data_IF_881220292491
#
_entry.id   IF_881220292491
#
_cell.length_a   1.000
_cell.length_b   1.000
_cell.length_c   1.000
_cell.angle_alpha   90.00
_cell.angle_beta   90.00
_cell.angle_gamma   90.00
#
_symmetry.space_group_name_H-M   'P 1'
#
loop_
_entity.id
_entity.type
_entity.pdbx_description
1 polymer ?
#
# COMPACT_ATOMS: atom_id res chain seq x y z
N UNK A 1 28.81 -11.14 -2.95
CA UNK A 1 29.44 -10.85 -4.07
C UNK A 1 28.13 -9.99 -4.76
N UNK A 2 28.39 -8.74 -5.00
CA UNK A 2 27.36 -7.98 -5.58
C UNK A 2 27.60 -8.46 -6.95
N UNK A 3 26.31 -8.95 -7.49
CA UNK A 3 26.09 -9.27 -9.08
C UNK A 3 25.49 -8.29 -9.42
N UNK A 4 25.82 -7.63 -10.23
CA UNK A 4 26.12 -6.25 -10.97
C UNK A 4 24.14 -6.25 -11.63
N UNK A 5 23.25 -6.75 -10.84
CA UNK A 5 21.73 -6.50 -11.34
C UNK A 5 21.96 -5.29 -11.92
N UNK A 6 21.20 -5.27 -13.30
CA UNK A 6 21.28 -4.10 -13.93
C UNK A 6 20.25 -2.96 -13.90
N UNK A 7 20.60 -1.67 -13.46
CA UNK A 7 19.20 -1.32 -12.99
C UNK A 7 18.17 -1.06 -13.37
N UNK A 8 18.43 -1.91 -14.87
CA UNK A 8 17.01 -1.76 -16.10
C UNK A 8 16.25 -3.09 -15.89
N UNK A 9 16.48 -3.70 -14.85
CA UNK A 9 15.80 -5.38 -13.84
C UNK A 9 14.85 -5.17 -13.30
N UNK A 10 14.70 -3.65 -12.21
CA UNK A 10 13.72 -3.04 -11.71
C UNK A 10 13.01 -1.75 -12.20
N UNK A 11 12.68 -1.59 -13.54
CA UNK A 11 12.09 -0.68 -13.74
C UNK A 11 10.47 -0.73 -13.47
N UNK A 12 10.06 -1.92 -13.46
CA UNK A 12 8.69 -2.63 -13.16
C UNK A 12 8.17 -1.54 -11.54
N UNK A 13 9.48 -1.85 -10.90
CA UNK A 13 9.46 -1.41 -9.46
C UNK A 13 9.40 0.24 -9.12
N UNK A 14 10.31 0.45 -10.15
CA UNK A 14 10.07 2.30 -9.93
C UNK A 14 8.72 2.51 -11.24
N UNK A 15 7.92 1.95 -12.03
CA UNK A 15 6.77 2.60 -12.50
C UNK A 15 6.36 2.14 -10.89
N UNK A 16 5.89 0.91 -10.52
CA UNK A 16 4.78 1.09 -9.55
C UNK A 16 5.05 1.96 -8.09
N UNK A 17 6.31 2.04 -8.17
CA UNK A 17 6.61 3.39 -6.98
C UNK A 17 5.83 4.46 -7.26
N UNK A 18 6.07 5.00 -8.84
CA UNK A 18 5.50 6.06 -9.57
C UNK A 18 4.17 6.11 -9.05
N UNK A 19 3.40 5.12 -9.69
CA UNK A 19 2.01 5.18 -9.50
C UNK A 19 1.42 5.36 -8.13
N UNK A 20 1.84 4.20 -7.47
CA UNK A 20 1.87 4.22 -5.92
C UNK A 20 1.91 5.93 -5.62
N UNK A 21 3.03 6.68 -5.35
CA UNK A 21 3.24 7.87 -5.59
C UNK A 21 2.26 9.13 -6.08
N UNK A 22 2.03 8.97 -7.31
CA UNK A 22 1.25 9.93 -7.74
C UNK A 22 -0.70 9.26 -7.27
N UNK A 23 -0.66 8.32 -6.86
CA UNK A 23 -2.01 8.04 -6.19
C UNK A 23 -1.97 8.72 -4.87
N UNK A 24 -0.66 8.45 -3.69
CA UNK A 24 -0.99 9.21 -2.69
C UNK A 24 -0.99 10.82 -2.89
N UNK A 25 -0.45 11.29 -3.60
CA UNK A 25 -0.27 12.88 -3.85
C UNK A 25 -1.91 13.10 -4.45
N UNK A 26 -2.36 12.05 -5.85
CA UNK A 26 -3.92 12.81 -5.87
C UNK A 26 -4.51 12.35 -4.24
N UNK A 27 -4.83 11.81 -3.63
CA UNK A 27 -5.74 11.42 -2.51
C UNK A 27 -5.28 12.54 -1.22
N UNK A 28 -4.01 12.91 -0.81
CA UNK A 28 -3.70 14.39 -0.45
C UNK A 28 -4.53 15.21 -0.72
N UNK A 29 -4.28 15.29 -2.03
CA UNK A 29 -5.11 16.79 -3.10
C UNK A 29 -6.67 17.33 -3.02
N UNK A 30 -7.04 15.62 -3.04
CA UNK A 30 -8.45 14.86 -2.71
C UNK A 30 -9.07 16.03 -1.71
N UNK A 31 -8.01 15.61 -0.64
CA UNK A 31 -8.59 15.78 0.82
C UNK A 31 -8.64 17.19 1.55
N UNK A 32 -7.82 18.01 0.44
CA UNK A 32 -7.74 19.24 0.78
C UNK A 32 -8.93 20.37 -0.11
N UNK A 33 -9.03 19.78 -1.31
CA UNK A 33 -10.05 20.28 -2.36
C UNK A 33 -11.28 19.67 -2.86
N UNK A 34 -11.74 18.67 -2.21
CA UNK A 34 -13.07 18.04 -2.53
C UNK A 34 -13.88 18.68 -1.15
N UNK A 35 -15.08 19.13 -1.90
CA UNK A 35 -16.33 19.62 -1.35
C UNK A 35 -16.87 18.50 0.11
N UNK A 36 -17.08 19.11 0.95
CA UNK A 36 -17.62 18.36 2.51
C UNK A 36 -18.39 17.65 1.97
N UNK A 37 -19.43 17.78 0.95
CA UNK A 37 -20.11 16.51 0.61
C UNK A 37 -19.90 15.32 -0.68
N UNK A 38 -18.57 15.52 -0.75
CA UNK A 38 -17.80 14.26 -1.23
C UNK A 38 -16.90 13.74 -0.42
N UNK A 39 -16.61 14.08 0.91
CA UNK A 39 -15.63 13.75 1.56
C UNK A 39 -15.82 12.52 2.45
N UNK A 40 -15.17 11.53 2.63
CA UNK A 40 -15.10 10.19 3.32
C UNK A 40 -15.78 10.46 4.57
N UNK A 41 -17.11 9.53 4.73
CA UNK A 41 -18.08 9.39 5.79
C UNK A 41 -17.00 8.77 6.99
N UNK A 42 -16.20 8.09 7.33
CA UNK A 42 -15.44 7.53 8.46
C UNK A 42 -14.82 8.59 9.29
N UNK A 43 -14.73 8.50 10.68
CA UNK A 43 -14.27 9.33 11.70
C UNK A 43 -12.43 9.63 11.22
N UNK A 44 -12.21 11.17 11.64
CA UNK A 44 -11.16 11.91 11.11
C UNK A 44 -9.61 10.95 11.57
N UNK A 45 -9.92 10.24 12.73
CA UNK A 45 -8.98 9.37 13.44
C UNK A 45 -8.45 8.52 12.83
N UNK A 46 -9.18 7.89 12.09
CA UNK A 46 -9.36 6.86 10.89
C UNK A 46 -8.30 7.11 9.47
N UNK A 47 -8.76 8.64 9.35
CA UNK A 47 -7.86 9.02 8.03
C UNK A 47 -6.47 9.28 8.56
N UNK A 48 -5.87 9.09 9.57
CA UNK A 48 -4.61 9.42 10.07
C UNK A 48 -3.92 8.36 10.22
N UNK A 49 -4.58 7.34 10.49
CA UNK A 49 -3.95 6.07 10.49
C UNK A 49 -4.05 5.32 9.18
N UNK A 50 -5.14 5.83 7.80
CA UNK A 50 -4.86 5.39 6.71
C UNK A 50 -3.42 6.58 6.03
N UNK A 51 -3.10 7.61 6.09
CA UNK A 51 -2.37 8.15 5.86
C UNK A 51 -0.84 7.11 6.69
N UNK A 52 -0.74 7.04 7.93
CA UNK A 52 0.26 6.68 7.69
C UNK A 52 0.71 5.31 7.21
N UNK A 53 -0.36 4.67 7.10
CA UNK A 53 -0.29 3.44 6.42
C UNK A 53 0.07 3.30 4.90
N UNK A 54 -0.59 4.47 4.30
CA UNK A 54 -0.01 4.61 3.21
C UNK A 54 1.53 4.80 2.49
N UNK A 55 2.34 6.01 3.57
CA UNK A 55 3.39 6.43 3.72
C UNK A 55 4.31 4.97 4.32
N UNK A 56 3.93 4.24 4.45
CA UNK A 56 4.60 2.81 4.99
C UNK A 56 4.51 2.36 3.68
N UNK A 57 3.28 1.97 2.94
CA UNK A 57 3.35 1.16 1.75
C UNK A 57 4.52 1.66 0.93
N UNK A 58 4.06 3.17 0.53
CA UNK A 58 4.88 4.00 -0.56
C UNK A 58 6.70 4.00 0.12
N UNK A 59 6.63 4.12 1.65
CA UNK A 59 8.42 3.33 1.62
C UNK A 59 8.50 2.00 1.30
N UNK A 60 7.54 1.14 1.56
CA UNK A 60 8.06 -0.33 0.72
C UNK A 60 8.17 0.15 -0.66
N UNK A 61 7.21 0.68 -1.46
CA UNK A 61 7.91 0.55 -3.05
C UNK A 61 9.21 1.58 -2.89
N UNK A 62 9.37 2.50 -2.69
CA UNK A 62 10.93 3.18 -2.35
C UNK A 62 11.74 2.21 -2.52
N UNK A 63 11.86 1.62 -0.98
CA UNK A 63 12.88 0.48 -0.66
C UNK A 63 13.39 -0.81 -1.70
N UNK A 64 11.92 -1.10 -2.47
CA UNK A 64 12.37 -2.23 -3.54
C UNK A 64 12.26 -1.66 -4.71
N UNK A 65 12.29 -0.42 -5.00
CA UNK A 65 12.31 0.41 -6.20
C UNK A 65 14.06 0.52 -6.21
N UNK A 66 14.78 0.95 -5.33
CA UNK A 66 16.01 1.42 -4.83
C UNK A 66 16.74 0.83 -4.05
N UNK A 67 16.65 -0.34 -3.57
CA UNK A 67 16.95 -1.12 -2.88
C UNK A 67 17.78 -0.69 -1.35
N UNK A 68 16.89 0.12 -0.73
CA UNK A 68 16.90 0.73 0.21
C UNK A 68 16.25 0.11 1.50
N UNK A 69 16.36 -0.84 2.06
CA UNK A 69 15.91 -1.12 3.31
C UNK A 69 16.76 -0.66 4.53
N UNK A 70 16.17 0.17 4.89
CA UNK A 70 16.52 0.99 5.80
C UNK A 70 15.49 -0.17 7.31
N UNK A 71 14.54 -0.36 7.01
CA UNK A 71 13.98 -1.66 8.97
C UNK A 71 14.00 -2.87 7.30
N UNK A 72 14.97 -3.65 8.40
CA UNK A 72 15.33 -4.97 8.62
C UNK A 72 14.26 -6.01 8.95
N UNK A 73 13.41 -6.07 9.43
CA UNK A 73 12.83 -6.27 11.08
C UNK A 73 11.50 -6.93 10.04
N UNK A 74 11.48 -7.92 9.74
CA UNK A 74 9.88 -8.66 9.04
C UNK A 74 8.86 -8.86 9.46
N UNK A 75 8.71 -8.17 11.49
CA UNK A 75 7.71 -8.38 11.93
C UNK A 75 6.99 -6.67 11.51
N UNK A 76 7.70 -6.18 11.62
CA UNK A 76 7.58 -4.49 10.97
C UNK A 76 6.69 -4.61 9.73
N UNK A 77 7.34 -5.43 8.56
CA UNK A 77 6.40 -5.35 7.36
C UNK A 77 5.16 -6.29 7.34
N UNK A 78 5.29 -7.80 8.34
CA UNK A 78 3.82 -8.07 8.56
C UNK A 78 3.16 -7.50 8.86
N UNK A 79 3.01 -6.63 9.91
CA UNK A 79 2.23 -5.66 10.77
C UNK A 79 1.66 -4.75 9.80
N UNK A 80 2.20 -4.32 9.14
CA UNK A 80 2.24 -2.82 7.76
C UNK A 80 1.33 -3.73 6.61
N UNK A 81 1.33 -4.95 6.25
CA UNK A 81 1.00 -5.48 5.52
C UNK A 81 -0.95 -5.66 5.80
N UNK A 82 -1.10 -6.01 7.72
CA UNK A 82 -1.82 -6.32 7.86
C UNK A 82 -2.63 -5.05 7.98
N UNK A 83 -2.03 -4.27 8.15
CA UNK A 83 -2.36 -2.30 8.38
C UNK A 83 -3.08 -1.99 7.25
N UNK A 84 -2.33 -2.68 5.85
CA UNK A 84 -2.60 -1.98 4.50
C UNK A 84 -4.16 -2.39 4.51
N UNK A 85 -4.28 -3.60 4.46
CA UNK A 85 -5.18 -4.58 4.03
C UNK A 85 -6.36 -4.41 5.01
N UNK A 86 -6.23 -3.95 6.51
CA UNK A 86 -6.95 -4.08 7.15
C UNK A 86 -7.52 -2.22 7.41
N UNK A 87 -6.92 -0.95 7.11
CA UNK A 87 -7.62 0.06 6.61
C UNK A 87 -8.20 0.31 5.37
N UNK A 88 -7.81 -0.77 4.34
CA UNK A 88 -8.44 -0.48 2.99
C UNK A 88 -10.09 -1.00 3.31
N UNK A 89 -9.98 -2.45 3.83
CA UNK A 89 -11.12 -3.03 3.93
C UNK A 89 -11.94 -2.29 5.10
N UNK A 90 -12.08 -1.78 5.79
CA UNK A 90 -12.31 -0.63 7.20
C UNK A 90 -12.77 0.67 6.27
N UNK A 91 -12.12 1.17 5.19
CA UNK A 91 -12.64 2.32 4.55
C UNK A 91 -13.70 1.86 3.67
N UNK A 92 -13.82 1.02 3.01
CA UNK A 92 -14.74 0.26 2.33
C UNK A 92 -15.97 0.24 3.02
N UNK A 93 -16.09 -0.01 4.03
CA UNK A 93 -16.97 -1.13 5.14
C UNK A 93 -17.43 0.61 5.31
N UNK A 94 -16.91 2.13 5.88
CA UNK A 94 -17.35 2.85 6.25
C UNK A 94 -18.01 3.63 5.06
N UNK A 95 -17.48 3.73 4.00
CA UNK A 95 -17.87 4.59 2.36
C UNK A 95 -19.60 3.68 2.48
N UNK A 96 -19.22 2.29 2.55
CA UNK A 96 -21.01 1.45 1.86
C UNK A 96 -21.94 1.41 3.06
N UNK A 97 -21.43 1.67 4.12
CA UNK A 97 -22.46 1.69 5.35
C UNK A 97 -22.80 3.42 5.77
N UNK A 98 -22.44 3.84 4.86
CA UNK A 98 -22.83 5.43 4.88
C UNK A 98 -24.31 5.67 4.01
N UNK A 99 -24.95 4.45 3.54
CA UNK A 99 -25.77 4.68 2.06
C UNK A 99 -26.26 5.43 0.88
N UNK A 100 -24.90 5.77 0.85
CA UNK A 100 -24.73 6.30 -0.85
C UNK A 100 -24.84 5.55 -1.80
N UNK A 101 -24.66 4.41 -2.03
CA UNK A 101 -24.02 3.66 -2.81
C UNK A 101 -25.33 3.23 -3.08
N UNK A 102 -25.61 2.46 -5.03
CA UNK A 102 -26.48 1.19 -4.82
C UNK A 102 -25.53 -0.39 -4.90
N UNK A 103 -26.52 -1.40 -4.72
CA UNK A 103 -25.47 -2.75 -4.34
C UNK A 103 -24.90 -2.60 -6.06
N UNK A 104 -24.94 -2.69 -6.79
CA UNK A 104 -24.07 -2.40 -7.75
C UNK A 104 -22.74 -1.70 -8.00
N UNK A 105 -23.13 -0.28 -7.34
CA UNK A 105 -21.87 0.28 -7.52
C UNK A 105 -21.09 -0.22 -6.38
N UNK A 106 -21.48 -0.52 -5.47
CA UNK A 106 -20.66 -1.49 -4.21
C UNK A 106 -19.83 -2.71 -5.17
N UNK A 107 -20.43 -3.32 -6.06
CA UNK A 107 -19.93 -4.64 -6.13
C UNK A 107 -18.86 -3.93 -7.29
N UNK A 108 -18.76 -2.78 -8.50
CA UNK A 108 -18.18 -2.70 -9.13
C UNK A 108 -16.87 -1.78 -8.64
N UNK A 109 -17.21 -1.18 -7.92
CA UNK A 109 -16.00 -0.52 -6.78
C UNK A 109 -14.89 -1.20 -6.32
N UNK A 110 -15.85 -2.69 -5.66
CA UNK A 110 -15.18 -3.88 -5.25
C UNK A 110 -14.15 -4.88 -6.25
N UNK A 111 -15.07 -4.71 -7.25
CA UNK A 111 -13.94 -5.82 -8.51
C UNK A 111 -12.45 -4.64 -8.84
N UNK A 112 -12.99 -3.60 -8.67
CA UNK A 112 -11.64 -2.65 -9.18
C UNK A 112 -10.82 -2.43 -8.05
N UNK A 113 -11.53 -2.13 -6.94
CA UNK A 113 -10.29 -1.89 -5.42
C UNK A 113 -9.61 -2.47 -5.51
N UNK A 114 -10.05 -4.06 -5.18
CA UNK A 114 -9.45 -5.14 -4.93
C UNK A 114 -7.93 -5.80 -5.94
N UNK A 115 -8.49 -5.75 -6.91
CA UNK A 115 -6.92 -6.43 -7.89
C UNK A 115 -5.61 -4.83 -7.67
N UNK A 116 -6.41 -3.50 -7.42
CA UNK A 116 -5.16 -2.60 -7.70
C UNK A 116 -4.94 -2.69 -5.75
N UNK A 117 -5.63 -2.90 -4.75
CA UNK A 117 -4.79 -3.02 -3.51
C UNK A 117 -4.32 -4.30 -3.83
N UNK A 118 -4.29 -5.60 -4.36
CA UNK A 118 -3.75 -6.46 -4.37
C UNK A 118 -2.11 -5.98 -5.06
N UNK A 119 -2.01 -5.41 -6.38
CA UNK A 119 -1.24 -4.66 -6.91
C UNK A 119 -0.37 -3.71 -6.22
N UNK A 120 -0.87 -2.86 -5.28
CA UNK A 120 -0.51 -2.05 -3.83
C UNK A 120 0.66 -2.67 -2.80
N UNK A 121 -0.37 -3.85 -2.53
CA UNK A 121 0.57 -4.35 -1.22
C UNK A 121 1.56 -5.21 -1.52
N UNK A 122 2.02 -5.31 -3.08
CA UNK A 122 3.31 -6.28 -3.76
C UNK A 122 4.49 -5.78 -3.22
N UNK A 123 4.69 -4.62 -3.06
CA UNK A 123 6.21 -3.94 -2.49
C UNK A 123 6.64 -4.38 -1.06
N UNK A 124 5.31 -4.47 -0.36
CA UNK A 124 5.81 -5.37 0.97
C UNK A 124 5.41 -6.59 1.35
N UNK A 125 5.01 -7.00 0.43
CA UNK A 125 5.39 -8.32 0.50
C UNK A 125 7.08 -9.35 -0.02
N UNK A 126 7.36 -7.87 -0.81
CA UNK A 126 8.55 -7.96 -1.45
C UNK A 126 9.96 -7.62 -0.37
N UNK A 127 9.13 -6.94 0.30
CA UNK A 127 9.86 -6.42 1.15
C UNK A 127 10.28 -7.72 2.54
N UNK A 128 9.07 -8.43 2.85
CA UNK A 128 9.26 -9.47 3.64
C UNK A 128 10.16 -10.49 3.03
N UNK A 129 9.77 -10.82 1.52
CA UNK A 129 10.76 -11.76 0.42
C UNK A 129 11.99 -11.80 0.47
N UNK A 130 12.54 -10.59 0.85
CA UNK A 130 13.96 -10.04 0.86
C UNK A 130 14.67 -10.19 1.64
N UNK A 131 13.77 -9.51 2.88
CA UNK A 131 14.45 -10.06 4.07
C UNK A 131 14.54 -11.24 4.44
N UNK A 132 13.62 -12.18 4.40
CA UNK A 132 13.73 -13.85 4.94
C UNK A 132 14.17 -14.40 4.11
N UNK A 133 15.02 -13.94 2.74
CA UNK A 133 16.62 -14.64 2.13
C UNK A 133 17.72 -13.85 2.89
N UNK A 134 17.60 -13.03 3.05
CA UNK A 134 19.25 -12.51 4.03
C UNK A 134 19.17 -13.18 5.05
N UNK A 135 18.14 -13.45 5.95
CA UNK A 135 18.59 -14.16 7.33
C UNK A 135 19.02 -15.23 7.14
N UNK A 136 20.01 -15.24 7.73
CA UNK A 136 20.87 -16.96 7.19
C UNK A 136 20.56 -18.50 8.35
N UNK A 137 19.51 -17.84 8.65
CA UNK A 137 18.99 -18.84 9.65
C UNK A 137 17.84 -19.42 9.19
N UNK A 138 17.15 -18.85 8.54
CA UNK A 138 16.06 -19.41 7.53
C UNK A 138 16.74 -20.89 6.38
N UNK A 139 17.83 -20.96 6.43
CA UNK A 139 18.32 -21.66 5.28
C UNK A 139 18.75 -23.07 6.14
N UNK A 140 18.54 -23.83 7.34
CA UNK A 140 18.43 -24.82 7.47
C UNK A 140 16.88 -25.75 7.84
N UNK A 141 16.46 -25.08 6.65
CA UNK A 141 15.24 -26.54 6.65
C UNK A 141 15.10 -26.65 5.11
#
# INVERSE_FOLDING_TARGET
>A
MDSGTNMRDRAFWKVLFVIILLANALSIYESFTLPSSLKPVHPTWFSYVGLVVDIVNLYAAFAVAFRSQLIKHVWFWRIALIGIVSSNIAMFYWEFSSGGYSVTDMIAQGLIALPLLMLFIFPVLQCVADIRKSDPVSNIH
#
